data_IF_237889593247
#
_entry.id   IF_237889593247
#
_cell.length_a   1.000
_cell.length_b   1.000
_cell.length_c   1.000
_cell.angle_alpha   90.00
_cell.angle_beta   90.00
_cell.angle_gamma   90.00
#
_symmetry.space_group_name_H-M   'P 1'
#
loop_
_entity.id
_entity.type
_entity.pdbx_description
1 polymer ?
#
# COMPACT_ATOMS: atom_id res chain seq x y z
N UNK A 1 5.93 -25.82 -45.97
CA UNK A 1 5.85 -25.51 -45.16
C UNK A 1 5.78 -24.86 -44.23
N UNK A 2 4.34 -24.18 -44.25
CA UNK A 2 4.01 -22.65 -43.61
C UNK A 2 4.47 -22.46 -42.10
N UNK A 3 5.29 -21.66 -41.27
CA UNK A 3 5.84 -21.54 -40.32
C UNK A 3 4.34 -21.49 -39.66
N UNK A 4 4.41 -22.25 -38.40
CA UNK A 4 3.36 -22.24 -37.81
C UNK A 4 3.55 -21.13 -36.92
N UNK A 5 2.46 -20.20 -37.32
CA UNK A 5 2.12 -18.87 -36.25
C UNK A 5 2.30 -19.16 -34.65
N UNK A 6 3.46 -18.57 -34.10
CA UNK A 6 3.35 -18.50 -32.75
C UNK A 6 2.24 -18.20 -31.70
N UNK A 7 2.18 -19.14 -30.90
CA UNK A 7 1.30 -19.23 -29.64
C UNK A 7 2.09 -17.85 -28.36
N UNK A 8 2.01 -16.97 -27.94
CA UNK A 8 2.81 -17.18 -26.67
C UNK A 8 2.34 -15.66 -26.37
N UNK A 9 2.67 -15.05 -24.80
CA UNK A 9 2.67 -13.83 -24.28
C UNK A 9 3.99 -13.49 -23.97
N UNK A 10 4.33 -12.15 -23.93
CA UNK A 10 5.78 -11.74 -23.63
C UNK A 10 4.97 -10.91 -22.06
N UNK A 11 5.82 -10.92 -20.56
CA UNK A 11 5.25 -10.08 -19.68
C UNK A 11 6.71 -9.19 -19.16
N UNK A 12 6.21 -7.92 -19.20
CA UNK A 12 6.87 -7.01 -18.61
C UNK A 12 6.20 -6.16 -17.95
N UNK A 13 7.75 -6.12 -16.88
CA UNK A 13 7.93 -5.11 -15.84
C UNK A 13 8.12 -3.74 -15.99
N UNK A 14 6.87 -2.98 -15.71
CA UNK A 14 7.61 -1.75 -16.74
C UNK A 14 7.77 -0.64 -15.32
N UNK A 15 8.66 -0.89 -14.47
CA UNK A 15 9.11 -0.65 -13.51
C UNK A 15 10.63 -0.99 -12.96
N UNK A 16 11.50 0.09 -12.64
CA UNK A 16 12.73 -0.37 -12.26
C UNK A 16 12.89 -0.37 -10.86
N UNK A 17 11.59 -0.10 -9.70
CA UNK A 17 11.80 -0.02 -8.33
C UNK A 17 10.99 -0.88 -8.00
N UNK A 18 10.62 -0.89 -6.19
CA UNK A 18 9.79 -1.57 -5.37
C UNK A 18 8.03 -1.13 -5.70
N UNK A 19 8.51 0.42 -5.35
CA UNK A 19 7.18 1.07 -6.26
C UNK A 19 6.42 1.57 -7.64
N UNK A 20 5.72 1.72 -8.32
CA UNK A 20 5.36 1.69 -8.91
C UNK A 20 4.44 0.76 -10.07
N UNK A 21 4.78 -0.61 -9.48
CA UNK A 21 3.80 -1.45 -10.31
C UNK A 21 3.15 -1.22 -11.21
N UNK A 22 3.60 -2.18 -12.48
CA UNK A 22 3.05 -2.10 -13.65
C UNK A 22 3.49 -3.00 -14.63
N UNK A 23 2.77 -4.09 -14.74
CA UNK A 23 2.86 -4.97 -15.68
C UNK A 23 2.06 -5.01 -16.90
N UNK A 24 3.12 -4.95 -17.85
CA UNK A 24 2.10 -5.21 -19.54
C UNK A 24 2.78 -6.62 -19.96
N UNK A 25 1.16 -6.66 -20.23
CA UNK A 25 1.26 -8.23 -21.15
C UNK A 25 1.09 -7.80 -22.40
N UNK A 26 2.00 -8.55 -23.47
CA UNK A 26 1.26 -8.73 -24.92
C UNK A 26 1.01 -10.41 -25.42
N UNK A 27 0.27 -10.56 -25.50
CA UNK A 27 -0.23 -11.57 -26.24
C UNK A 27 -0.12 -11.68 -27.73
N UNK A 28 0.50 -12.67 -28.33
CA UNK A 28 0.37 -12.95 -30.02
C UNK A 28 0.07 -14.34 -30.08
N UNK A 29 -1.74 -13.91 -30.88
CA UNK A 29 -2.67 -15.23 -31.74
C UNK A 29 -1.81 -15.78 -32.62
N UNK A 30 -1.91 -17.31 -32.98
CA UNK A 30 -1.87 -17.64 -34.24
C UNK A 30 -2.69 -16.85 -35.44
N UNK A 31 -3.84 -16.55 -35.36
CA UNK A 31 -4.42 -15.80 -36.12
C UNK A 31 -3.81 -14.47 -36.66
N UNK A 32 -2.86 -13.95 -36.33
CA UNK A 32 -1.74 -12.65 -35.99
C UNK A 32 -2.47 -11.46 -34.86
N UNK A 33 -3.56 -11.74 -34.41
CA UNK A 33 -4.53 -11.31 -33.49
C UNK A 33 -3.42 -11.15 -32.19
N UNK A 34 -3.57 -9.45 -31.29
CA UNK A 34 -2.64 -9.19 -30.43
C UNK A 34 -3.53 -8.70 -28.99
N UNK A 35 -3.61 -9.68 -28.24
CA UNK A 35 -4.23 -8.42 -26.97
C UNK A 35 -3.32 -8.01 -25.83
N UNK A 36 -3.48 -7.00 -25.21
CA UNK A 36 -2.79 -6.15 -24.31
C UNK A 36 -3.33 -6.15 -23.25
N UNK A 37 -2.77 -6.05 -22.04
CA UNK A 37 -3.31 -6.08 -20.56
C UNK A 37 -2.48 -5.56 -20.21
N UNK A 38 -2.88 -5.06 -18.48
CA UNK A 38 -1.85 -4.01 -17.85
C UNK A 38 -2.26 -4.23 -16.41
N UNK A 39 -1.31 -4.98 -15.32
CA UNK A 39 -2.06 -5.31 -14.13
C UNK A 39 -0.91 -4.30 -13.07
N UNK A 40 -1.71 -3.29 -12.31
CA UNK A 40 -1.04 -2.34 -11.57
C UNK A 40 -0.86 -1.17 -12.77
N UNK A 41 -0.96 0.08 -12.07
CA UNK A 41 -0.45 1.25 -12.85
C UNK A 41 -0.42 1.78 -12.05
N UNK A 42 0.72 1.83 -10.80
CA UNK A 42 0.92 2.66 -9.31
C UNK A 42 2.36 3.64 -9.61
N UNK A 43 1.83 4.83 -9.00
CA UNK A 43 2.82 5.62 -8.41
C UNK A 43 4.17 5.32 -8.14
N UNK A 44 5.61 5.49 -8.36
CA UNK A 44 7.02 5.60 -7.97
C UNK A 44 7.08 6.49 -6.67
N UNK A 45 7.32 5.85 -5.25
CA UNK A 45 7.59 6.98 -4.72
C UNK A 45 8.97 6.81 -4.43
N UNK A 46 9.98 6.52 -4.53
CA UNK A 46 11.32 6.61 -4.41
C UNK A 46 11.76 7.75 -5.29
N UNK A 47 12.01 8.58 -4.49
CA UNK A 47 12.88 9.83 -5.08
C UNK A 47 13.10 9.97 -6.36
N UNK A 48 14.41 9.03 -6.67
CA UNK A 48 15.36 8.70 -7.58
C UNK A 48 14.16 8.82 -9.49
N UNK A 49 12.98 8.31 -8.98
CA UNK A 49 12.06 7.72 -10.28
C UNK A 49 10.67 8.85 -10.27
N UNK A 50 10.65 10.14 -9.14
CA UNK A 50 9.64 10.76 -9.23
C UNK A 50 9.62 11.67 -10.71
N UNK A 51 10.57 11.43 -11.79
CA UNK A 51 10.40 11.76 -13.06
C UNK A 51 9.81 11.21 -13.93
N UNK A 52 9.61 9.44 -13.55
CA UNK A 52 8.78 8.46 -14.33
C UNK A 52 7.51 8.42 -14.26
N UNK A 53 7.08 9.31 -12.67
CA UNK A 53 5.09 9.57 -12.30
C UNK A 53 4.61 9.86 -14.19
N UNK A 54 4.77 10.70 -14.71
CA UNK A 54 4.20 11.58 -15.87
C UNK A 54 4.58 10.23 -17.28
N UNK A 55 5.23 9.22 -17.22
CA UNK A 55 5.83 8.57 -17.94
C UNK A 55 4.45 7.20 -18.44
N UNK A 56 4.01 6.97 -18.86
CA UNK A 56 3.40 5.50 -19.40
C UNK A 56 4.56 4.86 -20.97
N UNK A 57 5.32 3.82 -20.32
CA UNK A 57 5.76 3.55 -21.62
C UNK A 57 4.87 2.54 -22.36
N UNK A 58 3.83 2.33 -22.45
CA UNK A 58 2.92 1.86 -23.52
C UNK A 58 2.00 2.69 -24.04
N UNK A 59 1.43 2.55 -25.10
CA UNK A 59 0.30 3.27 -25.46
C UNK A 59 -1.40 3.10 -24.82
N UNK A 60 -2.40 3.64 -24.05
CA UNK A 60 -2.78 3.65 -23.21
C UNK A 60 -4.07 2.91 -24.15
N UNK A 61 -4.31 3.35 -25.21
CA UNK A 61 -5.47 3.18 -25.96
C UNK A 61 -5.50 2.06 -26.60
N UNK A 62 -4.40 0.99 -26.65
CA UNK A 62 -3.95 -0.36 -26.67
C UNK A 62 -4.13 -1.28 -26.11
N UNK A 63 -4.61 -0.66 -24.83
CA UNK A 63 -4.25 -2.03 -24.16
C UNK A 63 -6.18 -2.17 -24.05
N UNK A 64 -6.04 -3.47 -23.77
CA UNK A 64 -7.37 -4.32 -24.04
C UNK A 64 -8.06 -4.50 -22.95
N UNK A 65 -7.98 -3.92 -22.03
CA UNK A 65 -8.29 -4.28 -20.49
C UNK A 65 -7.19 -3.92 -19.25
N UNK A 66 -7.37 -4.06 -17.93
CA UNK A 66 -6.30 -3.53 -16.62
C UNK A 66 -7.07 -4.06 -15.97
N UNK A 67 -5.91 -5.05 -15.19
CA UNK A 67 -6.02 -5.42 -13.45
C UNK A 67 -5.30 -4.88 -12.51
N UNK A 68 -6.22 -5.31 -11.39
CA UNK A 68 -5.41 -4.42 -10.29
C UNK A 68 -5.79 -5.52 -9.32
N UNK A 69 -4.67 -5.63 -8.15
CA UNK A 69 -4.18 -6.58 -7.48
C UNK A 69 -4.43 -5.88 -6.15
N UNK A 70 -4.37 -4.85 -5.69
CA UNK A 70 -4.98 -3.98 -4.57
C UNK A 70 -4.70 -2.69 -4.63
N UNK A 71 -5.30 -1.41 -3.73
CA UNK A 71 -5.49 -0.82 -3.60
C UNK A 71 -4.46 -0.01 -2.82
N UNK A 72 -2.88 0.11 -3.15
CA UNK A 72 -2.05 0.81 -2.98
C UNK A 72 -1.73 1.62 -3.86
N UNK A 73 -0.93 2.83 -3.81
CA UNK A 73 -0.93 3.84 -4.85
C UNK A 73 -0.18 3.61 -5.69
N UNK A 74 0.89 3.30 -4.89
CA UNK A 74 1.84 2.50 -5.70
C UNK A 74 1.65 1.04 -7.13
N UNK A 75 0.16 0.37 -6.68
CA UNK A 75 -0.31 -0.09 -7.64
C UNK A 75 -1.51 0.57 -8.30
N UNK A 76 -2.06 1.26 -7.50
CA UNK A 76 -3.29 2.60 -8.62
C UNK A 76 -2.91 3.78 -8.56
N UNK A 77 -1.74 4.13 -8.60
CA UNK A 77 -1.72 5.72 -8.46
C UNK A 77 -1.93 6.56 -9.72
N UNK A 78 -1.51 5.49 -11.03
CA UNK A 78 -1.30 6.18 -12.32
C UNK A 78 -2.67 5.68 -12.98
N UNK A 79 -3.83 5.27 -12.68
CA UNK A 79 -4.50 4.44 -13.55
C UNK A 79 -5.59 5.52 -13.86
N UNK A 80 -5.44 7.35 -13.05
CA UNK A 80 -6.26 7.86 -14.15
C UNK A 80 -5.43 8.77 -14.97
N UNK A 81 -3.96 8.44 -14.95
CA UNK A 81 -3.08 9.08 -15.84
C UNK A 81 -3.27 7.97 -17.06
N UNK A 82 -3.50 7.12 -17.07
CA UNK A 82 -3.61 6.03 -18.25
C UNK A 82 -5.23 6.11 -18.78
N UNK A 83 -6.12 6.78 -17.77
CA UNK A 83 -7.34 6.92 -18.96
C UNK A 83 -7.34 8.32 -19.51
N UNK A 84 -6.18 9.27 -18.86
CA UNK A 84 -6.48 10.38 -19.41
C UNK A 84 -5.26 10.60 -20.36
N UNK A 85 -4.67 9.19 -20.54
CA UNK A 85 -4.00 9.26 -22.19
C UNK A 85 -4.63 8.43 -23.03
N UNK A 86 -5.86 8.23 -23.07
CA UNK A 86 -6.40 7.50 -23.76
C UNK A 86 -7.22 5.98 -23.73
N UNK A 87 -6.34 5.43 -22.61
CA UNK A 87 -7.71 3.97 -22.25
C UNK A 87 -8.70 4.37 -21.35
N UNK A 88 -9.68 3.44 -22.25
CA UNK A 88 -11.34 3.64 -22.24
C UNK A 88 -11.94 1.87 -22.38
N UNK A 89 -11.22 1.12 -21.60
CA UNK A 89 -11.45 -0.39 -21.46
C UNK A 89 -12.13 -0.64 -19.89
N UNK A 90 -12.58 -1.47 -19.43
CA UNK A 90 -12.65 -2.31 -17.97
C UNK A 90 -11.67 -2.28 -17.05
N UNK A 91 -11.66 -2.25 -16.04
CA UNK A 91 -10.44 -2.13 -14.97
C UNK A 91 -10.98 -3.06 -13.82
N UNK A 92 -10.64 -4.26 -13.72
CA UNK A 92 -10.88 -5.68 -13.34
C UNK A 92 -10.23 -5.48 -11.70
N UNK A 93 -11.24 -5.64 -10.33
CA UNK A 93 -10.76 -5.50 -9.35
C UNK A 93 -11.81 -5.87 -8.27
N UNK A 94 -11.09 -6.46 -7.36
CA UNK A 94 -12.24 -6.78 -5.99
C UNK A 94 -12.82 -6.06 -5.28
N UNK A 95 -13.97 -6.51 -5.10
CA UNK A 95 -15.02 -5.89 -4.72
C UNK A 95 -14.47 -4.19 -3.51
N UNK A 96 -13.73 -5.24 -2.69
CA UNK A 96 -13.12 -4.27 -1.86
C UNK A 96 -12.58 -3.26 -2.25
N UNK A 97 -11.43 -3.61 -2.95
CA UNK A 97 -10.59 -2.80 -3.80
C UNK A 97 -11.22 -1.77 -4.82
N UNK A 98 -12.76 -1.86 -5.50
CA UNK A 98 -13.42 -1.00 -6.00
C UNK A 98 -14.02 0.09 -5.18
N UNK A 99 -14.14 -0.56 -3.86
CA UNK A 99 -14.79 0.36 -2.43
C UNK A 99 -13.97 1.24 -2.12
N UNK A 100 -12.57 0.81 -1.95
CA UNK A 100 -11.69 1.73 -1.63
C UNK A 100 -10.57 2.69 -2.23
N UNK A 101 -10.63 2.37 -3.48
CA UNK A 101 -9.78 3.34 -4.55
C UNK A 101 -10.18 3.99 -4.63
N UNK A 102 -11.59 4.88 -4.59
CA UNK A 102 -12.03 6.29 -4.93
C UNK A 102 -11.21 7.05 -3.27
N UNK A 103 -11.14 6.69 -2.49
CA UNK A 103 -10.27 7.51 -1.22
C UNK A 103 -9.01 7.42 -1.81
N UNK A 104 -8.78 6.46 -2.18
CA UNK A 104 -7.16 6.18 -2.44
C UNK A 104 -6.79 7.49 -3.78
N UNK A 105 -7.75 7.56 -4.42
CA UNK A 105 -7.14 8.19 -5.74
C UNK A 105 -7.45 9.65 -5.49
N UNK A 106 -8.37 9.74 -4.65
CA UNK A 106 -9.07 11.44 -4.44
C UNK A 106 -7.67 11.95 -3.47
N UNK A 107 -7.17 11.32 -2.49
CA UNK A 107 -6.34 11.81 -1.30
C UNK A 107 -4.68 11.98 -1.73
N UNK A 108 -4.82 11.05 -3.42
CA UNK A 108 -3.08 11.10 -3.83
C UNK A 108 -3.26 12.04 -4.77
N UNK A 109 -4.61 12.25 -5.44
CA UNK A 109 -4.81 14.09 -6.70
C UNK A 109 -3.94 15.44 -5.17
N UNK A 110 -4.95 15.21 -4.03
CA UNK A 110 -4.83 16.31 -3.10
C UNK A 110 -3.56 16.32 -3.15
N UNK A 111 -2.60 15.56 -2.67
CA UNK A 111 -0.98 15.43 -2.51
C UNK A 111 -0.03 15.65 -3.27
N UNK A 112 -1.12 15.14 -5.00
CA UNK A 112 -0.16 15.82 -6.10
C UNK A 112 -0.16 16.72 -6.57
N UNK A 113 -1.48 17.77 -6.41
CA UNK A 113 -1.79 18.88 -6.42
C UNK A 113 -0.89 20.27 -5.80
N UNK A 114 -1.15 19.61 -4.36
CA UNK A 114 0.54 20.54 -3.32
C UNK A 114 1.18 20.63 -3.94
N UNK A 115 2.12 19.53 -4.39
CA UNK A 115 3.52 19.21 -5.07
C UNK A 115 3.81 19.54 -6.05
N UNK A 116 2.64 19.82 -7.14
CA UNK A 116 2.79 20.45 -8.62
C UNK A 116 3.13 21.99 -8.30
N UNK A 117 1.87 22.26 -7.33
CA UNK A 117 1.59 24.17 -7.37
C UNK A 117 3.31 24.39 -6.60
N UNK A 118 3.86 23.39 -5.53
CA UNK A 118 5.24 24.00 -5.10
C UNK A 118 6.12 23.87 -6.19
N UNK A 119 6.16 22.85 -6.70
CA UNK A 119 7.38 22.60 -8.06
C UNK A 119 6.58 23.79 -9.14
N UNK A 120 5.67 24.33 -9.11
CA UNK A 120 4.97 24.92 -10.66
C UNK A 120 5.51 24.01 -11.95
N UNK A 121 4.46 22.95 -11.78
CA UNK A 121 4.43 22.12 -12.49
C UNK A 121 2.84 21.47 -12.68
N UNK A 122 2.65 21.19 -13.98
CA UNK A 122 1.16 20.43 -14.03
C UNK A 122 0.89 19.03 -13.59
N UNK A 123 -0.27 18.93 -12.80
CA UNK A 123 -0.72 18.08 -12.43
C UNK A 123 -0.89 16.95 -12.49
N UNK A 124 -0.57 15.52 -12.65
CA UNK A 124 -0.29 14.31 -13.75
C UNK A 124 -1.82 14.20 -14.37
N UNK A 125 -2.77 14.55 -12.64
CA UNK A 125 -4.21 14.48 -13.73
C UNK A 125 -4.88 15.06 -12.77
N UNK A 126 -6.46 15.00 -13.07
CA UNK A 126 -7.22 15.84 -12.12
C UNK A 126 -8.68 15.09 -11.75
N UNK A 127 -9.19 15.71 -11.17
CA UNK A 127 -10.29 15.05 -10.71
C UNK A 127 -11.64 14.30 -11.79
N UNK A 128 -11.70 15.29 -12.59
CA UNK A 128 -12.25 14.65 -13.78
C UNK A 128 -11.94 13.19 -14.46
N UNK A 129 -10.37 12.74 -14.41
CA UNK A 129 -9.94 11.82 -14.89
C UNK A 129 -10.16 11.09 -14.12
N UNK A 130 -10.04 11.23 -12.51
CA UNK A 130 -10.37 9.60 -11.45
C UNK A 130 -11.87 9.96 -11.47
N UNK A 131 -12.95 10.52 -11.82
CA UNK A 131 -14.60 10.10 -12.24
C UNK A 131 -14.63 9.54 -12.96
N UNK A 132 -14.01 9.52 -14.19
CA UNK A 132 -13.76 8.99 -15.79
C UNK A 132 -13.16 6.97 -15.27
N UNK A 133 -11.86 7.07 -14.54
CA UNK A 133 -11.52 6.06 -14.42
C UNK A 133 -12.55 5.15 -13.03
N UNK A 134 -12.87 5.88 -12.26
CA UNK A 134 -14.06 5.05 -11.76
C UNK A 134 -15.28 4.82 -12.42
N UNK A 135 -15.50 5.06 -13.58
CA UNK A 135 -16.41 4.32 -14.09
C UNK A 135 -16.28 3.25 -14.90
N UNK A 136 -15.19 2.57 -15.12
CA UNK A 136 -14.19 1.45 -15.88
C UNK A 136 -14.61 0.45 -14.86
N UNK A 137 -14.43 0.87 -13.55
CA UNK A 137 -14.32 -0.23 -12.46
C UNK A 137 -15.21 -1.43 -12.79
N UNK A 138 -14.71 -2.64 -12.82
CA UNK A 138 -15.28 -4.24 -12.84
C UNK A 138 -15.02 -4.79 -11.22
N UNK A 139 -16.23 -4.57 -10.61
CA UNK A 139 -15.92 -5.27 -9.39
C UNK A 139 -15.80 -6.83 -9.58
N UNK A 140 -14.94 -7.59 -8.66
CA UNK A 140 -14.85 -9.18 -9.23
C UNK A 140 -14.90 -10.01 -7.72
N UNK A 141 -15.45 -11.24 -7.80
CA UNK A 141 -15.52 -11.79 -6.48
C UNK A 141 -14.30 -12.63 -6.62
N UNK A 142 -14.06 -12.47 -4.84
CA UNK A 142 -12.67 -14.01 -4.96
C UNK A 142 -13.15 -15.27 -5.35
N UNK A 143 -12.31 -15.72 -5.57
CA UNK A 143 -12.76 -17.46 -6.41
C UNK A 143 -13.32 -17.85 -7.53
N UNK A 144 -14.02 -16.77 -8.49
CA UNK A 144 -15.11 -16.80 -9.12
C UNK A 144 -14.19 -16.02 -10.76
N UNK A 145 -14.15 -17.16 -11.59
CA UNK A 145 -13.54 -16.87 -12.61
C UNK A 145 -14.46 -16.33 -13.77
N UNK A 146 -14.05 -15.28 -14.12
CA UNK A 146 -14.68 -14.06 -15.05
C UNK A 146 -14.14 -14.64 -16.45
N UNK A 147 -14.98 -14.31 -17.59
CA UNK A 147 -14.12 -14.50 -18.84
C UNK A 147 -13.95 -12.87 -19.48
N UNK A 148 -12.87 -12.61 -20.10
CA UNK A 148 -12.75 -11.36 -20.84
C UNK A 148 -12.58 -11.71 -22.49
N UNK A 149 -13.51 -11.62 -22.84
CA UNK A 149 -13.29 -11.77 -24.48
C UNK A 149 -13.65 -13.51 -24.61
N UNK A 150 -13.01 -14.15 -26.23
CA UNK A 150 -13.12 -15.25 -26.24
C UNK A 150 -12.24 -16.29 -25.91
N UNK A 151 -11.02 -15.90 -25.40
CA UNK A 151 -9.42 -16.01 -24.91
C UNK A 151 -8.77 -15.88 -23.29
N UNK A 152 -9.56 -15.25 -22.92
CA UNK A 152 -9.07 -14.88 -21.60
C UNK A 152 -10.23 -15.43 -20.31
N UNK A 153 -9.61 -16.22 -19.49
CA UNK A 153 -10.31 -16.09 -17.93
C UNK A 153 -9.22 -15.20 -17.42
N UNK A 154 -9.96 -14.67 -16.23
CA UNK A 154 -9.21 -14.06 -15.21
C UNK A 154 -9.60 -14.83 -13.49
N UNK A 155 -9.21 -14.95 -12.65
CA UNK A 155 -9.72 -15.57 -11.35
C UNK A 155 -8.83 -14.71 -9.76
N UNK A 156 -9.49 -13.84 -9.43
CA UNK A 156 -8.98 -13.00 -7.99
C UNK A 156 -9.08 -14.40 -6.68
N UNK A 157 -7.83 -14.56 -6.59
CA UNK A 157 -7.51 -15.29 -5.35
C UNK A 157 -7.32 -14.74 -4.36
N UNK A 158 -7.62 -15.36 -2.82
CA UNK A 158 -7.23 -14.34 -1.51
C UNK A 158 -5.85 -14.03 -1.36
N UNK A 159 -5.68 -12.90 -1.10
CA UNK A 159 -4.25 -12.50 -0.67
C UNK A 159 -4.22 -11.50 0.70
N UNK A 160 -3.58 -11.75 1.85
CA UNK A 160 -3.72 -11.55 2.95
C UNK A 160 -3.10 -10.26 3.07
N UNK A 161 -2.47 -9.17 2.26
CA UNK A 161 -1.59 -8.22 2.10
C UNK A 161 -2.64 -6.99 2.46
N UNK A 162 -3.45 -6.82 2.57
CA UNK A 162 -4.79 -5.67 2.95
C UNK A 162 -5.94 -6.64 2.20
N UNK A 163 -7.14 -5.76 3.36
CA UNK A 163 -8.66 -6.07 2.37
C UNK A 163 -9.18 -5.77 1.24
N UNK A 164 -9.01 -6.36 0.41
CA UNK A 164 -9.45 -5.90 -1.70
C UNK A 164 -8.05 -6.75 -2.28
N UNK A 165 -6.88 -7.18 -1.27
CA UNK A 165 -5.92 -7.63 -2.37
C UNK A 165 -6.61 -9.23 -2.88
N UNK A 166 -5.66 -9.42 -4.07
CA UNK A 166 -5.89 -10.62 -4.69
C UNK A 166 -4.98 -10.56 -5.42
N UNK A 167 -4.03 -11.85 -5.17
CA UNK A 167 -3.70 -13.18 -6.60
C UNK A 167 -4.26 -13.13 -7.43
N UNK A 168 -4.00 -13.13 -8.78
CA UNK A 168 -4.18 -12.78 -10.02
C UNK A 168 -3.89 -13.96 -10.55
N UNK A 169 -4.64 -15.01 -11.14
CA UNK A 169 -4.71 -15.96 -12.12
C UNK A 169 -4.76 -15.40 -13.43
N UNK A 170 -4.46 -15.30 -14.60
CA UNK A 170 -5.16 -15.12 -16.23
C UNK A 170 -4.67 -16.51 -16.83
N UNK A 171 -5.55 -17.12 -17.51
CA UNK A 171 -5.52 -18.47 -18.48
C UNK A 171 -5.52 -17.87 -19.90
N UNK A 172 -5.00 -17.72 -20.59
CA UNK A 172 -5.21 -17.74 -21.88
C UNK A 172 -5.27 -19.08 -22.80
N UNK A 173 -6.49 -18.80 -23.97
CA UNK A 173 -6.57 -20.42 -24.32
C UNK A 173 -6.50 -19.48 -26.20
N UNK A 174 -6.02 -20.87 -26.49
CA UNK A 174 -6.29 -20.53 -27.73
C UNK A 174 -6.56 -22.18 -28.72
N UNK A 175 -7.57 -22.37 -29.20
CA UNK A 175 -7.67 -23.66 -30.31
C UNK A 175 -6.52 -24.49 -30.71
N UNK A 176 -5.79 -25.73 -30.28
CA UNK A 176 -4.74 -26.60 -30.94
C UNK A 176 -3.75 -26.16 -30.32
N UNK A 177 -3.44 -25.28 -29.67
CA UNK A 177 -2.23 -24.63 -28.70
C UNK A 177 -2.38 -25.04 -27.33
N UNK A 178 -1.72 -25.53 -26.12
CA UNK A 178 -1.53 -25.04 -24.90
C UNK A 178 -1.85 -23.68 -24.17
N UNK A 179 -2.19 -23.71 -23.20
CA UNK A 179 -2.87 -23.04 -22.42
C UNK A 179 -1.72 -21.79 -21.63
N UNK A 180 -1.75 -20.62 -21.80
CA UNK A 180 -1.05 -19.97 -20.92
C UNK A 180 -1.41 -19.29 -20.06
N UNK A 181 -0.72 -19.53 -18.47
CA UNK A 181 -1.42 -19.55 -17.38
C UNK A 181 0.21 -18.62 -16.91
N UNK A 182 -0.59 -17.43 -16.53
CA UNK A 182 0.47 -16.29 -16.15
C UNK A 182 -0.21 -16.15 -14.44
N UNK A 183 0.62 -16.13 -13.49
CA UNK A 183 -0.21 -15.38 -11.76
C UNK A 183 0.75 -14.82 -11.38
N UNK A 184 0.07 -13.20 -11.35
CA UNK A 184 0.21 -12.18 -10.39
C UNK A 184 0.04 -12.28 -9.02
N UNK A 185 1.56 -12.26 -7.82
CA UNK A 185 0.78 -12.15 -6.64
C UNK A 185 0.90 -11.01 -5.95
N UNK A 186 0.83 -9.62 -6.91
CA UNK A 186 0.40 -8.36 -5.91
C UNK A 186 1.56 -8.02 -4.99
N UNK A 187 1.53 -7.68 -3.89
CA UNK A 187 2.02 -7.49 -2.44
C UNK A 187 1.86 -8.57 -2.20
N UNK A 188 2.52 -9.90 -1.60
CA UNK A 188 2.20 -10.90 -0.76
C UNK A 188 1.84 -11.34 0.89
N UNK A 189 1.00 -11.37 1.43
CA UNK A 189 1.31 -11.96 2.63
C UNK A 189 0.05 -13.05 2.69
N UNK A 190 0.62 -14.24 3.53
CA UNK A 190 -0.44 -15.43 3.56
C UNK A 190 -1.17 -15.04 4.73
N UNK A 191 -1.46 -14.17 5.79
CA UNK A 191 -2.52 -13.93 6.99
C UNK A 191 -2.86 -12.89 6.86
N UNK A 192 -3.71 -12.59 6.95
CA UNK A 192 -4.34 -11.14 7.38
C UNK A 192 -5.53 -11.49 9.22
N UNK A 193 -5.19 -10.36 9.85
CA UNK A 193 -6.09 -10.35 10.97
C UNK A 193 -7.52 -10.43 10.59
N UNK A 194 -7.94 -9.04 9.67
CA UNK A 194 -9.37 -8.71 9.17
C UNK A 194 -10.17 -9.73 8.24
N UNK A 195 -9.21 -10.84 8.08
CA UNK A 195 -9.37 -11.62 7.09
C UNK A 195 -9.37 -13.22 7.32
N UNK A 196 -10.56 -13.81 6.55
CA UNK A 196 -10.66 -15.82 6.41
C UNK A 196 -9.03 -15.88 5.47
N UNK A 197 -7.92 -16.76 6.04
CA UNK A 197 -7.35 -17.25 5.58
C UNK A 197 -7.63 -18.08 4.45
N UNK A 198 -7.10 -17.73 3.05
CA UNK A 198 -7.30 -18.97 2.43
C UNK A 198 -5.84 -19.44 1.19
N UNK A 199 -5.70 -19.93 1.06
CA UNK A 199 -4.69 -20.50 0.52
C UNK A 199 -4.81 -20.56 -1.38
N UNK A 200 -3.76 -20.55 -1.88
CA UNK A 200 -4.25 -20.64 -3.29
C UNK A 200 -4.23 -22.15 -3.78
N UNK A 201 -5.78 -23.09 -4.16
CA UNK A 201 -6.09 -23.76 -4.60
C UNK A 201 -4.66 -24.49 -4.99
N UNK A 202 -4.62 -25.72 -4.47
CA UNK A 202 -3.95 -26.51 -4.91
C UNK A 202 -4.12 -26.92 -7.21
N UNK A 203 -5.31 -27.12 -7.52
CA UNK A 203 -5.12 -26.82 -8.92
C UNK A 203 -4.49 -25.90 -9.54
N UNK A 204 -4.36 -24.86 -9.37
CA UNK A 204 -3.44 -23.60 -9.47
C UNK A 204 -2.08 -23.81 -9.25
N UNK A 205 -1.71 -24.54 -8.86
CA UNK A 205 -0.28 -24.86 -8.19
C UNK A 205 0.19 -25.82 -9.30
N UNK A 206 -0.61 -27.07 -10.22
CA UNK A 206 -0.70 -27.79 -10.45
C UNK A 206 -0.57 -27.10 -12.03
N UNK A 207 -1.23 -26.44 -12.24
CA UNK A 207 -0.55 -25.55 -14.03
C UNK A 207 0.76 -25.17 -13.87
N UNK A 208 1.18 -25.45 -15.23
CA UNK A 208 2.42 -24.69 -16.29
C UNK A 208 2.26 -22.87 -15.95
N UNK A 209 2.84 -22.88 -15.03
CA UNK A 209 2.37 -21.30 -14.57
C UNK A 209 3.77 -20.65 -14.92
N UNK A 210 3.62 -18.94 -15.78
CA UNK A 210 4.29 -17.90 -15.07
C UNK A 210 4.08 -17.26 -14.32
N UNK A 211 5.06 -17.40 -13.43
CA UNK A 211 4.74 -16.36 -11.97
C UNK A 211 5.21 -14.91 -11.92
N UNK A 212 4.62 -14.13 -11.97
CA UNK A 212 5.11 -12.70 -11.29
C UNK A 212 4.91 -12.31 -10.12
N UNK A 213 5.77 -11.94 -9.29
CA UNK A 213 5.80 -12.14 -7.29
C UNK A 213 6.53 -11.04 -7.07
N UNK A 214 6.06 -10.63 -6.54
CA UNK A 214 6.95 -9.51 -5.96
C UNK A 214 7.89 -9.93 -4.92
N UNK A 215 9.12 -8.68 -4.65
CA UNK A 215 10.12 -9.17 -4.01
C UNK A 215 10.84 -8.22 -2.69
N UNK A 216 9.89 -7.49 -2.35
CA UNK A 216 10.35 -6.56 -1.66
C UNK A 216 11.02 -6.69 -0.29
N UNK A 217 10.89 -7.78 0.31
CA UNK A 217 12.32 -8.46 1.44
C UNK A 217 12.51 -9.46 0.86
N UNK A 218 12.64 -10.20 -0.68
CA UNK A 218 13.22 -11.09 -1.08
C UNK A 218 14.67 -11.66 -0.54
N UNK A 219 15.58 -10.66 -0.17
CA UNK A 219 16.95 -11.09 0.27
C UNK A 219 16.77 -11.04 1.45
N UNK A 220 15.83 -10.56 2.59
CA UNK A 220 15.67 -9.99 4.10
C UNK A 220 15.22 -11.20 5.15
N UNK A 221 15.66 -11.69 6.22
CA UNK A 221 14.85 -12.00 7.17
C UNK A 221 13.90 -10.94 7.93
N UNK A 222 12.17 -11.01 7.39
CA UNK A 222 11.76 -10.43 8.08
C UNK A 222 10.75 -11.43 9.38
N UNK A 223 11.47 -10.33 10.98
CA UNK A 223 11.21 -10.59 12.05
C UNK A 223 9.67 -10.05 12.05
N UNK A 224 8.42 -10.82 12.64
CA UNK A 224 7.21 -10.52 12.92
C UNK A 224 7.20 -8.80 13.57
N UNK A 225 6.36 -8.25 13.20
CA UNK A 225 6.80 -6.82 13.61
C UNK A 225 5.61 -6.91 14.95
N UNK A 226 4.58 -7.49 14.99
CA UNK A 226 3.79 -7.23 16.04
C UNK A 226 4.04 -7.32 17.45
N UNK A 227 5.00 -8.39 17.89
CA UNK A 227 5.75 -8.48 18.90
C UNK A 227 6.49 -7.57 19.38
N UNK A 228 7.47 -7.15 18.47
CA UNK A 228 8.18 -5.76 18.28
C UNK A 228 7.78 -4.50 19.19
N UNK A 229 6.23 -4.05 18.12
CA UNK A 229 5.41 -3.27 18.22
C UNK A 229 5.11 -3.00 19.63
N UNK A 230 4.43 -4.48 20.25
CA UNK A 230 3.91 -4.60 21.95
C UNK A 230 5.33 -4.09 22.43
N UNK A 231 6.09 -4.64 22.23
CA UNK A 231 7.27 -4.79 23.27
C UNK A 231 7.47 -3.13 23.67
N UNK A 232 7.77 -2.04 22.21
CA UNK A 232 8.06 -1.47 22.15
C UNK A 232 7.02 -0.02 23.02
N UNK A 233 5.68 -0.27 22.41
CA UNK A 233 4.60 0.76 23.37
C UNK A 233 4.84 0.40 25.01
N UNK A 234 4.94 -1.12 25.38
CA UNK A 234 5.35 -1.15 26.63
C UNK A 234 6.15 -0.56 27.45
N UNK A 235 7.47 -0.76 27.05
CA UNK A 235 8.29 -0.35 27.27
C UNK A 235 8.94 1.42 26.93
N UNK A 236 7.94 1.95 26.50
CA UNK A 236 8.09 3.32 26.10
C UNK A 236 6.98 3.94 27.89
N UNK A 237 6.24 3.30 27.51
CA UNK A 237 5.20 3.98 28.39
C UNK A 237 5.32 4.16 29.75
N UNK A 238 6.20 2.55 30.32
CA UNK A 238 6.85 2.39 31.49
C UNK A 238 7.39 2.85 31.63
N UNK A 239 8.27 3.62 30.75
CA UNK A 239 9.41 5.07 30.76
C UNK A 239 8.89 6.21 31.08
N UNK A 240 7.81 6.37 31.07
CA UNK A 240 7.09 7.24 30.77
C UNK A 240 7.35 8.68 29.61
N UNK A 241 7.20 7.66 28.65
CA UNK A 241 7.72 8.29 27.38
C UNK A 241 6.03 8.71 26.23
N UNK A 242 6.64 9.40 25.48
CA UNK A 242 5.62 9.34 24.21
C UNK A 242 6.14 8.53 23.56
N UNK A 243 5.06 7.67 22.19
CA UNK A 243 5.26 7.17 21.39
C UNK A 243 4.50 7.68 19.76
N UNK A 244 5.37 7.75 19.09
CA UNK A 244 4.97 8.27 17.57
C UNK A 244 5.25 7.14 16.78
N UNK A 245 3.93 6.74 16.40
CA UNK A 245 3.96 5.38 15.09
C UNK A 245 3.30 6.16 13.85
N UNK A 246 4.46 5.96 13.29
CA UNK A 246 3.69 6.12 11.57
C UNK A 246 3.19 5.23 11.34
N UNK A 247 2.55 4.90 10.32
CA UNK A 247 1.58 3.85 10.00
C UNK A 247 0.86 4.44 8.94
N UNK A 248 0.48 3.39 7.01
CA UNK A 248 0.24 3.43 6.25
C UNK A 248 -1.17 3.84 6.35
N UNK A 249 -2.12 4.30 5.74
CA UNK A 249 -3.56 4.73 5.83
C UNK A 249 -4.22 3.57 5.67
N UNK A 250 -4.26 2.45 5.16
CA UNK A 250 -4.64 1.30 5.23
C UNK A 250 -3.98 0.22 5.18
N UNK A 251 -4.06 -0.96 5.87
CA UNK A 251 -3.91 -1.60 6.37
C UNK A 251 -3.45 -1.81 7.82
N UNK A 252 -2.32 -1.24 7.46
CA UNK A 252 -1.30 -0.81 8.80
C UNK A 252 -1.56 -0.27 9.85
N UNK A 253 -2.17 0.79 9.72
CA UNK A 253 -3.29 1.80 10.42
C UNK A 253 -4.60 0.68 11.77
N UNK A 254 -5.03 -0.17 10.50
CA UNK A 254 -6.32 -1.15 11.16
C UNK A 254 -5.60 -1.77 12.18
N UNK A 255 -4.45 -2.57 11.95
CA UNK A 255 -4.02 -3.74 12.40
C UNK A 255 -3.31 -3.27 13.64
N UNK A 256 -2.56 -1.93 14.34
CA UNK A 256 -1.98 -1.31 15.03
C UNK A 256 -3.03 -0.99 16.03
N UNK A 257 -4.16 -0.45 15.63
CA UNK A 257 -5.56 -0.32 16.66
C UNK A 257 -5.76 -1.33 17.26
N UNK A 258 -5.88 -2.16 16.65
CA UNK A 258 -6.33 -3.72 17.12
C UNK A 258 -5.39 -4.25 18.22
N UNK A 259 -4.27 -4.40 17.44
CA UNK A 259 -3.07 -4.56 18.71
C UNK A 259 -2.88 -3.51 20.28
N UNK A 260 -3.35 -2.72 19.75
CA UNK A 260 -3.13 -1.82 21.02
C UNK A 260 -4.13 -1.87 22.00
N UNK A 261 -5.48 -2.27 21.21
CA UNK A 261 -6.89 -2.87 21.82
C UNK A 261 -6.38 -4.43 22.10
N UNK A 262 -6.08 -4.80 22.12
CA UNK A 262 -5.27 -6.65 22.57
C UNK A 262 -4.92 -6.37 23.59
N UNK A 263 -3.83 -5.18 23.39
CA UNK A 263 -2.57 -4.86 24.99
C UNK A 263 -3.52 -3.92 25.56
N UNK A 264 -4.80 -3.71 25.82
CA UNK A 264 -5.22 -3.17 26.56
C UNK A 264 -6.36 -4.26 27.02
N UNK A 265 -6.85 -5.11 26.83
CA UNK A 265 -7.88 -6.14 26.99
C UNK A 265 -6.63 -7.45 27.98
N UNK A 266 -5.52 -7.51 27.42
CA UNK A 266 -4.72 -8.52 28.08
C UNK A 266 -3.86 -8.11 29.54
N UNK A 267 -4.01 -6.66 29.99
CA UNK A 267 -3.85 -5.61 30.74
C UNK A 267 -1.87 -5.16 30.53
N UNK A 268 -1.68 -5.71 29.25
CA UNK A 268 0.17 -5.01 29.18
C UNK A 268 0.09 -3.71 28.36
N UNK A 269 -1.39 -2.48 28.64
CA UNK A 269 -1.54 -1.58 28.53
C UNK A 269 -2.66 -1.06 28.96
N UNK A 270 -2.05 -0.16 29.91
CA UNK A 270 -2.98 1.08 30.48
C UNK A 270 -3.95 1.45 29.36
N UNK A 271 -5.43 1.59 30.12
CA UNK A 271 -6.57 2.09 28.98
C UNK A 271 -6.49 3.67 29.34
N UNK A 272 -5.92 3.90 30.36
CA UNK A 272 -6.06 5.58 30.76
C UNK A 272 -4.77 6.54 29.52
N UNK A 273 -3.88 5.76 29.44
CA UNK A 273 -2.76 6.02 28.24
C UNK A 273 -3.73 6.49 27.33
N UNK A 274 -3.58 7.93 26.65
CA UNK A 274 -4.22 8.29 25.90
C UNK A 274 -3.71 7.93 24.48
N UNK A 275 -4.60 7.65 23.29
CA UNK A 275 -4.23 6.91 21.89
C UNK A 275 -4.83 8.52 21.30
N UNK A 276 -4.01 9.00 20.30
CA UNK A 276 -4.34 9.75 18.98
C UNK A 276 -4.23 9.03 17.99
N UNK A 277 -5.39 9.41 16.97
CA UNK A 277 -4.72 8.62 15.72
C UNK A 277 -5.16 9.92 14.46
N UNK A 278 -3.88 10.29 13.68
CA UNK A 278 -3.94 11.51 13.05
C UNK A 278 -3.70 10.85 11.70
N UNK A 279 -4.17 10.74 10.77
CA UNK A 279 -4.12 10.68 9.46
C UNK A 279 -5.92 10.75 8.70
N UNK A 280 -6.35 11.90 7.59
CA UNK A 280 -7.38 12.08 7.42
C UNK A 280 -8.18 10.64 6.77
N UNK A 281 -7.32 10.27 5.95
CA UNK A 281 -7.50 8.96 5.35
C UNK A 281 -7.34 7.63 5.67
N UNK A 282 -6.41 7.67 6.60
CA UNK A 282 -6.39 6.87 7.63
C UNK A 282 -7.81 6.05 8.39
N UNK A 283 -8.23 7.34 8.59
CA UNK A 283 -9.44 7.71 9.45
C UNK A 283 -10.78 7.11 8.47
N UNK A 284 -11.34 7.70 7.16
CA UNK A 284 -12.16 7.32 6.14
C UNK A 284 -12.18 5.76 6.38
N UNK A 285 -10.72 5.11 5.94
CA UNK A 285 -10.65 3.82 5.98
C UNK A 285 -10.88 2.85 6.94
N UNK A 286 -11.04 3.39 7.96
CA UNK A 286 -10.97 2.79 9.50
C UNK A 286 -12.76 2.68 9.31
N UNK A 287 -13.40 3.78 9.07
CA UNK A 287 -14.76 4.02 9.38
C UNK A 287 -15.54 2.92 8.10
N UNK A 288 -14.69 2.44 7.01
CA UNK A 288 -15.76 1.94 6.27
C UNK A 288 -15.22 0.03 6.75
N UNK A 289 -14.00 -0.21 7.32
CA UNK A 289 -13.53 -1.21 8.54
C UNK A 289 -14.98 -1.72 9.01
N UNK A 290 -15.21 -0.27 9.96
CA UNK A 290 -16.03 -0.59 11.35
C UNK A 290 -17.90 -0.62 10.29
N UNK A 291 -17.96 -0.37 9.08
CA UNK A 291 -19.41 -0.55 8.52
C UNK A 291 -19.87 -1.48 7.98
N UNK A 292 -18.94 -2.39 8.11
CA UNK A 292 -18.96 -3.76 7.26
C UNK A 292 -19.20 -3.94 5.96
N UNK A 293 -18.68 -2.95 5.02
CA UNK A 293 -18.61 -2.49 3.65
C UNK A 293 -17.66 -3.51 3.15
N UNK A 294 -16.81 -4.02 3.57
CA UNK A 294 -15.38 -4.85 2.88
C UNK A 294 -15.22 -6.19 3.43
N UNK A 295 -16.10 -6.66 3.58
CA UNK A 295 -16.50 -8.62 4.03
C UNK A 295 -15.42 -8.66 5.19
N UNK A 296 -14.94 -8.20 6.53
CA UNK A 296 -13.87 -8.50 7.30
C UNK A 296 -14.82 -9.69 7.81
N UNK A 297 -13.92 -10.14 9.29
CA UNK A 297 -14.39 -11.04 9.78
C UNK A 297 -15.65 -10.42 10.44
N UNK A 298 -16.36 -11.21 10.92
CA UNK A 298 -17.73 -10.59 12.11
C UNK A 298 -16.90 -9.72 13.65
N UNK A 299 -15.86 -10.84 14.41
CA UNK A 299 -15.48 -10.91 15.07
C UNK A 299 -14.02 -9.49 15.66
N UNK A 300 -13.84 -9.19 14.53
CA UNK A 300 -13.07 -8.11 13.50
C UNK A 300 -13.80 -6.58 13.88
N UNK A 301 -14.61 -6.84 13.96
CA UNK A 301 -15.69 -5.55 13.81
C UNK A 301 -15.90 -4.32 14.84
N UNK A 302 -15.16 -5.15 16.40
CA UNK A 302 -14.78 -3.93 17.58
C UNK A 302 -13.03 -3.92 17.58
N UNK A 303 -12.49 -3.82 16.68
CA UNK A 303 -11.06 -3.70 16.74
C UNK A 303 -10.84 -2.33 17.39
N UNK A 304 -12.04 -1.06 17.17
CA UNK A 304 -10.99 -0.25 17.48
C UNK A 304 -11.37 -0.18 18.81
N UNK A 305 -10.20 0.75 19.79
CA UNK A 305 -9.93 0.95 21.13
C UNK A 305 -10.70 1.94 21.49
N UNK A 306 -11.18 1.84 22.37
CA UNK A 306 -12.46 2.99 22.83
C UNK A 306 -11.74 4.24 23.35
N UNK A 307 -10.50 4.55 23.31
CA UNK A 307 -10.21 5.60 24.52
C UNK A 307 -9.30 6.65 23.41
N UNK A 308 -9.31 6.08 21.77
CA UNK A 308 -9.08 6.42 20.87
C UNK A 308 -9.57 8.00 20.66
N UNK A 309 -8.45 8.90 20.28
CA UNK A 309 -9.13 10.67 20.16
C UNK A 309 -8.65 10.45 18.65
N UNK A 310 -9.62 10.83 17.36
CA UNK A 310 -9.34 11.32 16.04
C UNK A 310 -8.48 12.53 16.58
N UNK A 311 -7.74 13.47 15.60
CA UNK A 311 -6.75 13.95 15.82
C UNK A 311 -7.56 15.28 14.96
N UNK A 312 -7.78 16.49 15.62
CA UNK A 312 -8.15 17.17 14.15
C UNK A 312 -6.72 18.26 14.39
N UNK A 313 -6.44 19.65 12.96
CA UNK A 313 -5.49 20.56 12.97
C UNK A 313 -5.36 21.55 14.96
N UNK A 314 -6.18 21.86 15.44
CA UNK A 314 -5.74 22.56 16.33
C UNK A 314 -5.24 21.79 17.62
N UNK A 315 -6.02 20.40 17.83
CA UNK A 315 -5.29 19.36 18.59
C UNK A 315 -3.55 18.34 18.60
N UNK A 316 -4.03 18.60 17.05
CA UNK A 316 -2.23 18.58 16.51
C UNK A 316 -1.33 19.35 17.00
N UNK A 317 -1.50 20.72 16.86
CA UNK A 317 -0.59 21.83 17.27
C UNK A 317 -0.80 21.31 19.05
N UNK A 318 -1.86 21.02 20.03
CA UNK A 318 -1.73 21.18 21.67
C UNK A 318 -0.61 19.78 21.94
N UNK A 319 -0.53 18.81 21.13
CA UNK A 319 -0.07 17.64 21.20
C UNK A 319 1.36 17.62 20.98
N UNK A 320 2.09 18.55 20.10
CA UNK A 320 3.54 19.06 19.75
C UNK A 320 3.97 19.88 20.94
N UNK A 321 2.55 20.70 21.79
CA UNK A 321 3.80 21.28 22.92
C UNK A 321 3.37 20.09 24.64
N UNK A 322 2.49 19.34 24.08
CA UNK A 322 2.30 18.38 25.15
C UNK A 322 3.48 17.70 25.64
N UNK A 323 4.25 16.87 26.91
CA UNK A 323 4.87 16.47 27.38
C UNK A 323 4.36 15.19 28.10
N UNK A 324 3.24 14.83 28.35
CA UNK A 324 2.91 13.65 29.06
C UNK A 324 2.69 12.75 28.10
N UNK A 325 2.59 11.53 28.67
CA UNK A 325 3.01 10.17 28.13
C UNK A 325 1.75 9.79 27.05
N UNK A 326 1.91 9.48 26.04
CA UNK A 326 1.09 8.98 25.11
C UNK A 326 1.42 8.50 24.02
N UNK A 327 0.40 7.72 23.49
CA UNK A 327 0.61 7.21 21.46
C UNK A 327 -0.09 8.00 20.92
N UNK A 328 0.46 8.27 19.73
CA UNK A 328 0.42 9.07 18.78
C UNK A 328 0.41 7.89 17.07
N UNK A 329 -0.71 7.39 16.45
CA UNK A 329 -0.75 6.61 15.56
C UNK A 329 -0.81 7.89 14.32
N UNK A 330 -0.09 7.83 13.48
CA UNK A 330 0.56 9.22 12.69
C UNK A 330 0.37 9.06 11.01
N UNK A 331 -0.13 9.38 10.11
CA UNK A 331 0.49 8.83 7.95
C UNK A 331 0.83 10.31 8.14
N UNK A 332 1.92 9.85 6.66
CA UNK A 332 2.23 8.45 6.40
C UNK A 332 3.36 7.57 6.81
N UNK A 333 3.16 6.26 6.73
CA UNK A 333 4.06 5.42 7.37
C UNK A 333 5.90 5.49 6.64
N UNK A 334 5.80 6.08 6.17
CA UNK A 334 7.15 6.41 5.39
C UNK A 334 7.60 7.80 6.11
N UNK A 335 6.88 8.25 7.18
CA UNK A 335 7.57 9.87 7.88
C UNK A 335 7.59 11.07 6.78
N UNK A 336 7.16 11.17 5.34
CA UNK A 336 7.60 12.31 4.63
C UNK A 336 6.03 13.21 4.33
N UNK A 337 5.16 12.61 4.75
CA UNK A 337 3.58 13.37 3.97
C UNK A 337 3.08 12.93 5.18
N UNK A 338 1.57 13.66 4.99
CA UNK A 338 0.71 13.96 5.93
C UNK A 338 1.34 14.64 7.30
N UNK A 339 0.87 14.13 8.36
CA UNK A 339 0.44 14.77 10.03
C UNK A 339 2.35 14.14 10.47
N UNK A 340 2.07 12.72 9.78
CA UNK A 340 3.84 12.70 10.33
C UNK A 340 4.98 13.11 10.19
N UNK A 341 5.08 14.36 8.98
CA UNK A 341 6.16 14.81 8.73
C UNK A 341 5.89 16.32 9.74
N UNK A 342 5.10 16.36 10.72
CA UNK A 342 5.09 17.13 11.58
C UNK A 342 5.55 16.94 13.08
N UNK A 343 4.78 15.29 13.28
CA UNK A 343 4.98 14.64 14.35
C UNK A 343 6.53 14.15 14.61
N UNK A 344 7.45 13.85 13.58
CA UNK A 344 8.35 13.01 13.74
C UNK A 344 9.55 13.89 14.01
N UNK A 345 9.71 15.31 13.40
CA UNK A 345 10.81 16.82 13.90
C UNK A 345 10.60 17.03 15.20
N UNK A 346 9.20 17.07 15.47
CA UNK A 346 8.69 17.39 16.65
C UNK A 346 9.12 16.57 18.12
N UNK A 347 9.35 15.21 17.98
CA UNK A 347 9.86 14.56 19.08
C UNK A 347 10.41 13.43 19.04
N UNK A 348 11.47 13.91 17.79
CA UNK A 348 12.59 12.87 17.68
C UNK A 348 14.10 13.79 18.29
N UNK A 349 13.91 14.40 18.64
CA UNK A 349 14.37 15.59 19.47
C UNK A 349 14.32 15.38 21.52
N UNK A 350 13.38 14.56 21.65
CA UNK A 350 12.68 15.19 23.42
C UNK A 350 13.14 14.01 23.57
N UNK A 351 13.62 13.30 24.75
CA UNK A 351 14.34 12.31 25.33
C UNK A 351 13.33 11.56 26.16
N UNK A 352 12.12 12.29 26.18
CA UNK A 352 10.95 11.14 26.35
C UNK A 352 10.13 10.84 25.65
N UNK A 353 10.40 10.39 24.22
CA UNK A 353 9.74 10.23 23.11
C UNK A 353 10.70 8.97 22.22
N UNK A 354 10.14 7.86 21.78
CA UNK A 354 9.98 6.74 20.75
C UNK A 354 9.39 7.86 19.58
N UNK A 355 9.91 6.61 18.38
CA UNK A 355 9.54 6.83 17.16
C UNK A 355 9.22 5.84 16.45
N UNK A 356 8.56 4.67 16.43
CA UNK A 356 8.79 3.14 16.30
C UNK A 356 8.09 3.18 14.38
N UNK A 357 8.35 2.78 13.54
CA UNK A 357 8.44 2.35 12.31
C UNK A 357 7.76 1.10 11.84
N UNK A 358 6.02 0.98 11.32
CA UNK A 358 6.01 -0.25 11.15
C UNK A 358 5.72 -0.75 10.09
N UNK A 359 7.08 -0.21 9.17
CA UNK A 359 6.64 -1.08 7.63
C UNK A 359 7.57 -0.72 6.76
N UNK A 360 7.85 -0.85 5.60
CA UNK A 360 8.53 -0.53 4.59
C UNK A 360 8.79 1.16 4.50
N UNK A 361 9.79 1.46 4.15
CA UNK A 361 10.33 3.12 3.94
C UNK A 361 11.24 3.01 2.81
N UNK A 362 10.59 3.49 1.67
CA UNK A 362 11.24 3.62 0.18
C UNK A 362 12.18 4.54 0.38
N UNK A 363 13.81 4.66 -0.62
CA UNK A 363 14.75 5.39 0.06
C UNK A 363 14.64 6.69 -0.50
N UNK A 364 15.44 7.66 0.38
CA UNK A 364 14.89 8.67 0.41
C UNK A 364 13.72 9.55 1.24
N UNK A 365 12.69 8.64 1.70
CA UNK A 365 12.06 9.34 3.00
C UNK A 365 12.64 9.07 3.78
N UNK A 366 11.65 10.25 4.84
CA UNK A 366 12.09 10.77 6.14
C UNK A 366 12.43 8.96 7.24
N UNK A 367 12.01 8.17 6.67
CA UNK A 367 11.88 6.85 7.46
C UNK A 367 13.18 5.84 7.04
N UNK A 368 13.30 6.07 6.15
CA UNK A 368 14.53 5.47 5.62
C UNK A 368 15.75 6.20 5.74
N UNK A 369 15.71 7.17 6.29
CA UNK A 369 17.28 8.33 6.47
C UNK A 369 16.92 8.18 8.02
N UNK A 370 15.86 7.89 8.23
CA UNK A 370 16.13 7.13 9.90
C UNK A 370 16.17 5.99 10.13
N UNK A 371 16.32 5.22 9.54
CA UNK A 371 16.01 3.80 9.71
C UNK A 371 18.23 3.40 9.55
N UNK A 372 18.25 4.23 8.54
CA UNK A 372 19.85 3.87 8.02
C UNK A 372 21.00 4.95 8.69
N UNK A 373 20.02 5.84 9.82
CA UNK A 373 21.57 6.86 10.42
C UNK A 373 22.26 5.85 11.27
N UNK A 374 23.24 6.03 11.36
CA UNK A 374 23.97 5.29 12.87
C UNK A 374 24.16 6.29 14.00
N UNK A 375 24.32 5.65 15.34
CA UNK A 375 24.23 6.09 16.20
C UNK A 375 25.13 7.60 16.85
N UNK A 376 26.35 7.39 15.89
CA UNK A 376 26.95 8.73 16.03
C UNK A 376 26.68 9.98 14.60
N UNK A 377 25.52 9.72 13.70
CA UNK A 377 25.13 10.53 12.59
C UNK A 377 24.41 11.94 12.61
N UNK A 378 24.72 12.88 12.20
CA UNK A 378 24.36 14.13 12.75
C UNK A 378 22.89 13.60 11.40
N UNK A 379 21.50 13.70 11.69
CA UNK A 379 20.77 14.02 11.08
C UNK A 379 19.90 15.49 10.87
N UNK A 380 21.12 15.75 9.46
CA UNK A 380 20.56 16.95 9.32
C UNK A 380 19.00 16.89 8.54
N UNK A 381 18.15 17.87 8.86
CA UNK A 381 16.57 17.68 8.76
C UNK A 381 16.14 18.26 7.74
N UNK A 382 14.68 18.24 7.58
CA UNK A 382 13.88 18.42 6.29
C UNK A 382 14.04 20.23 6.05
N UNK A 383 14.00 20.89 7.33
CA UNK A 383 13.99 22.31 7.40
C UNK A 383 15.58 23.31 7.53
N UNK A 384 16.57 22.67 7.51
CA UNK A 384 17.70 23.41 7.80
C UNK A 384 17.91 23.65 9.64
N UNK A 385 16.92 22.34 10.43
CA UNK A 385 17.88 22.29 11.69
C UNK A 385 18.55 21.18 11.64
N UNK A 386 19.71 20.93 12.41
CA UNK A 386 20.79 20.08 12.61
C UNK A 386 20.32 19.22 13.64
N UNK A 387 19.90 18.50 14.10
CA UNK A 387 19.35 17.23 14.75
C UNK A 387 20.87 16.45 15.54
N UNK A 388 21.12 16.56 16.48
CA UNK A 388 21.81 15.65 16.83
C UNK A 388 20.90 14.18 17.50
N UNK A 389 21.46 13.50 16.77
CA UNK A 389 20.64 11.66 16.70
C UNK A 389 21.44 11.77 18.42
N UNK A 390 21.04 11.72 19.14
CA UNK A 390 21.61 11.34 20.62
C UNK A 390 21.04 10.04 20.88
N UNK A 391 21.50 8.76 19.74
CA UNK A 391 21.34 7.75 19.73
C UNK A 391 22.20 7.11 21.23
N UNK A 392 21.46 7.39 22.48
CA UNK A 392 22.37 6.55 23.51
C UNK A 392 20.89 5.49 23.97
N UNK A 393 21.81 4.47 23.58
CA UNK A 393 21.41 2.94 24.03
C UNK A 393 20.20 2.25 24.21
N UNK A 394 19.25 3.15 23.97
CA UNK A 394 17.83 2.70 23.54
C UNK A 394 16.60 3.26 22.40
N UNK A 395 17.30 3.61 21.35
CA UNK A 395 16.34 3.84 20.03
C UNK A 395 16.33 1.98 19.22
N UNK A 396 15.50 1.35 20.18
CA UNK A 396 15.12 0.39 19.00
C UNK A 396 14.90 1.19 17.96
N UNK A 397 15.53 1.70 17.42
CA UNK A 397 14.85 1.95 15.57
C UNK A 397 14.65 0.34 15.05
N UNK A 398 13.53 -0.17 15.48
CA UNK A 398 13.16 -1.86 14.79
C UNK A 398 13.32 -1.55 13.22
N UNK A 399 14.95 -1.20 12.71
CA UNK A 399 14.76 -1.66 11.23
C UNK A 399 14.32 -2.93 10.94
N UNK A 400 12.98 -3.13 10.54
CA UNK A 400 12.80 -4.50 9.46
C UNK A 400 13.24 -3.93 8.39
N UNK A 401 14.42 -4.08 8.06
CA UNK A 401 14.67 -4.28 6.90
C UNK A 401 13.82 -5.48 6.09
#
# INVERSE_FOLDING_TARGET
>A
MGSKERFYADVMAMHPAVTGSCNLVIVKFPNGETLRFVVDCGLFREKLYDDLNPLLPFSPDKVDFCLVTHNHIDHVGRLPLMVREGFYKEIYATRPTCKLLPLALYDSYSALLDTSKRKNQKCLYNETDIDRTLTHLVPCDYDKTIGIGDHVKVTFFYNGHLVGAAVILVQISYPGYEDINILFTGDYKKDNIFLNARDIPTWVLGLPLIVVQEATYGNMNTEDIVPCFKANIKNAINKGKSIIVPVFSLGRSQEMLYELKCMQLDGSLDPCIPIYFDGKLAIKYTDLYLKDVLGIKPEMKDFFPENVTVVNPPLRDALLEDNNPKIILTTSGMGSYGPAQVYIPAYITRKNALIHFTGFTAEGTMGWKLKSASAYETVKSYKNIDFYLILLQFLCIVCYL
#
